data_IF_363508027602
#
_entry.id   IF_363508027602
#
_cell.length_a   1.000
_cell.length_b   1.000
_cell.length_c   1.000
_cell.angle_alpha   90.00
_cell.angle_beta   90.00
_cell.angle_gamma   90.00
#
_symmetry.space_group_name_H-M   'P 1'
#
loop_
_entity.id
_entity.type
_entity.pdbx_description
1 polymer ?
#
# COMPACT_ATOMS: atom_id res chain seq x y z
N UNK A 1 -11.91 -49.22 17.42
CA UNK A 1 -10.80 -48.06 17.14
C UNK A 1 -11.53 -46.96 15.65
N UNK A 2 -12.57 -46.16 16.29
CA UNK A 2 -13.16 -44.44 15.51
C UNK A 2 -12.73 -43.74 15.75
N UNK A 3 -12.89 -42.66 14.55
CA UNK A 3 -12.76 -41.50 14.56
C UNK A 3 -11.55 -40.95 15.22
N UNK A 4 -11.20 -39.67 14.03
CA UNK A 4 -11.71 -38.69 12.90
C UNK A 4 -10.64 -37.73 12.55
N UNK A 5 -9.88 -37.98 11.42
CA UNK A 5 -10.68 -36.71 10.91
C UNK A 5 -10.24 -35.27 10.96
N UNK A 6 -9.12 -34.86 9.86
CA UNK A 6 -8.69 -33.16 9.68
C UNK A 6 -8.35 -32.62 10.67
N UNK A 7 -6.39 -32.14 10.41
CA UNK A 7 -5.92 -30.88 9.99
C UNK A 7 -5.97 -30.53 8.96
N UNK A 8 -7.24 -29.75 8.55
CA UNK A 8 -6.95 -28.65 8.06
C UNK A 8 -7.34 -27.55 8.78
N UNK A 9 -5.76 -26.94 9.23
CA UNK A 9 -5.36 -24.73 9.91
C UNK A 9 -4.60 -24.55 8.40
N UNK A 10 -5.07 -24.25 7.27
CA UNK A 10 -4.65 -23.33 6.32
C UNK A 10 -5.03 -22.24 7.32
N UNK A 11 -4.49 -21.74 8.46
CA UNK A 11 -4.89 -20.46 9.51
C UNK A 11 -4.45 -19.25 8.61
N UNK A 12 -5.93 -18.87 7.41
CA UNK A 12 -5.95 -17.46 6.17
C UNK A 12 -5.60 -16.40 7.75
N UNK A 13 -4.00 -16.07 8.18
CA UNK A 13 -3.13 -15.14 9.01
C UNK A 13 -3.67 -14.14 8.32
N UNK A 14 -4.65 -13.41 7.74
CA UNK A 14 -5.18 -12.01 7.20
C UNK A 14 -4.80 -10.92 7.51
N UNK A 15 -4.11 -10.47 8.11
CA UNK A 15 -3.29 -8.87 9.13
C UNK A 15 -2.47 -9.13 9.81
N UNK A 16 -1.47 -9.72 9.21
CA UNK A 16 0.24 -9.24 9.47
C UNK A 16 0.11 -7.97 8.61
N UNK A 17 0.35 -7.01 9.24
CA UNK A 17 0.51 -5.57 8.92
C UNK A 17 1.40 -5.60 7.52
N UNK A 18 1.16 -5.75 6.46
CA UNK A 18 2.20 -5.81 5.67
C UNK A 18 2.73 -3.76 6.03
N UNK A 19 4.42 -4.19 5.62
CA UNK A 19 5.15 -2.74 5.85
C UNK A 19 5.27 -1.56 4.69
N UNK A 20 4.97 -0.32 4.87
CA UNK A 20 4.67 0.16 3.79
C UNK A 20 6.02 0.26 2.89
N UNK A 21 5.13 0.10 1.64
CA UNK A 21 6.28 0.34 0.49
C UNK A 21 6.56 1.16 -0.01
N UNK A 22 7.53 1.88 -0.18
CA UNK A 22 8.13 3.00 -0.90
C UNK A 22 8.52 2.80 -2.50
N UNK A 23 7.87 3.44 -3.44
CA UNK A 23 8.20 3.53 -4.86
C UNK A 23 9.02 4.65 -5.25
N UNK A 24 9.97 4.30 -6.03
CA UNK A 24 10.16 5.88 -6.52
C UNK A 24 10.02 5.74 -8.05
N UNK A 25 9.25 6.64 -8.46
CA UNK A 25 8.66 6.97 -9.97
C UNK A 25 9.84 7.59 -10.99
N UNK A 26 10.01 6.98 -11.56
CA UNK A 26 10.82 7.52 -12.41
C UNK A 26 10.45 8.01 -14.02
N UNK A 27 8.84 7.84 -14.24
CA UNK A 27 8.47 8.15 -15.75
C UNK A 27 8.78 9.12 -16.57
N UNK A 28 8.51 10.64 -15.40
CA UNK A 28 8.93 11.69 -16.15
C UNK A 28 10.46 11.87 -15.54
N UNK A 29 11.41 11.33 -15.98
CA UNK A 29 12.75 11.33 -15.51
C UNK A 29 13.67 10.49 -16.66
N UNK A 30 14.79 11.22 -16.35
CA UNK A 30 16.17 10.80 -17.62
C UNK A 30 15.90 9.35 -17.16
N UNK A 31 16.48 8.47 -18.12
CA UNK A 31 16.54 7.07 -17.79
C UNK A 31 17.66 6.56 -16.98
N UNK A 32 18.53 7.38 -16.76
CA UNK A 32 19.93 7.12 -15.49
C UNK A 32 19.78 7.84 -14.53
N UNK A 33 18.40 8.40 -14.01
CA UNK A 33 18.18 8.78 -12.97
C UNK A 33 17.48 7.25 -12.28
N UNK A 34 18.63 7.27 -10.93
CA UNK A 34 17.74 5.71 -10.17
C UNK A 34 17.67 6.36 -8.18
N UNK A 35 16.90 6.02 -7.90
CA UNK A 35 17.21 6.00 -6.61
C UNK A 35 18.38 5.42 -5.89
N UNK A 36 19.28 6.53 -5.05
CA UNK A 36 20.56 6.07 -4.15
C UNK A 36 20.03 4.56 -3.17
N UNK A 37 20.96 3.84 -3.20
CA UNK A 37 20.90 2.80 -2.08
C UNK A 37 20.06 2.86 -0.57
N UNK A 38 20.80 3.81 -0.55
CA UNK A 38 20.24 4.64 1.47
C UNK A 38 18.84 5.89 1.13
N UNK A 39 18.50 5.85 -0.05
CA UNK A 39 16.79 6.59 -0.30
C UNK A 39 15.71 5.66 0.16
N UNK A 40 16.05 4.27 0.58
CA UNK A 40 14.97 3.87 1.25
C UNK A 40 13.98 2.84 0.63
N UNK A 41 13.82 3.04 -1.14
CA UNK A 41 12.68 2.83 -1.88
C UNK A 41 12.53 1.76 -1.82
N UNK A 42 11.49 0.33 -2.05
CA UNK A 42 11.63 -0.90 -2.29
C UNK A 42 10.96 -1.27 -3.62
N UNK A 43 10.69 -0.50 -4.12
CA UNK A 43 10.42 -0.40 -6.17
C UNK A 43 10.81 0.44 -6.92
N UNK A 44 11.08 0.38 -8.17
CA UNK A 44 11.04 1.87 -9.26
C UNK A 44 9.72 1.54 -9.58
N UNK A 45 9.00 2.29 -10.21
CA UNK A 45 7.79 2.66 -11.47
C UNK A 45 8.79 3.39 -12.40
N UNK A 46 8.38 2.92 -13.62
CA UNK A 46 8.60 3.23 -14.69
C UNK A 46 7.88 3.21 -16.18
N UNK A 47 7.98 3.48 -16.99
CA UNK A 47 7.98 3.08 -18.56
C UNK A 47 8.10 1.62 -18.76
N UNK A 48 6.89 0.59 -19.71
CA UNK A 48 7.24 -0.43 -20.20
C UNK A 48 7.84 0.06 -21.44
N UNK A 49 9.33 -0.83 -21.80
CA UNK A 49 10.88 -0.76 -22.20
C UNK A 49 11.66 0.18 -21.92
N UNK A 50 11.52 0.81 -20.82
CA UNK A 50 12.80 1.01 -19.72
C UNK A 50 13.37 0.53 -19.04
N UNK A 51 14.65 0.20 -19.25
CA UNK A 51 15.36 -0.36 -18.42
C UNK A 51 15.75 0.21 -17.17
N UNK A 52 15.96 -0.84 -15.65
CA UNK A 52 16.68 -0.42 -14.89
C UNK A 52 15.47 -0.54 -13.44
N UNK A 53 15.82 -1.42 -12.67
CA UNK A 53 14.97 -1.36 -11.12
C UNK A 53 15.57 -0.78 -10.22
N UNK A 54 14.98 -0.82 -9.01
CA UNK A 54 15.78 -0.49 -7.53
C UNK A 54 16.72 -1.40 -7.23
N UNK A 55 17.80 -1.17 -6.58
CA UNK A 55 19.30 -1.67 -6.05
C UNK A 55 18.68 -2.55 -5.36
N UNK A 56 18.74 -4.04 -5.19
CA UNK A 56 17.62 -5.10 -4.56
C UNK A 56 16.12 -4.93 -4.47
N UNK A 57 15.39 -4.56 -5.10
CA UNK A 57 14.17 -3.80 -5.03
C UNK A 57 13.24 -4.21 -6.72
N UNK A 58 12.62 -4.44 -6.23
CA UNK A 58 11.44 -5.00 -7.48
C UNK A 58 11.22 -3.72 -8.33
N UNK A 59 10.95 -3.96 -10.19
CA UNK A 59 10.57 -3.01 -10.55
C UNK A 59 8.80 -2.97 -11.08
N UNK A 60 8.69 -2.23 -11.35
CA UNK A 60 6.96 -2.28 -11.44
C UNK A 60 7.24 -0.81 -13.25
N UNK A 61 6.07 -1.84 -14.30
CA UNK A 61 6.09 -1.04 -15.37
C UNK A 61 4.78 -0.78 -15.74
N UNK A 62 4.61 0.55 -15.96
CA UNK A 62 3.50 1.56 -16.26
C UNK A 62 3.58 1.49 -17.97
N UNK A 63 2.39 0.41 -18.21
CA UNK A 63 1.76 0.36 -19.58
C UNK A 63 1.53 1.48 -20.09
N UNK A 64 1.14 1.60 -21.52
CA UNK A 64 0.14 3.09 -22.34
C UNK A 64 -1.55 3.07 -21.96
N UNK A 65 -1.40 1.91 -21.73
CA UNK A 65 -2.50 1.48 -21.48
C UNK A 65 -2.84 1.32 -20.01
N UNK A 66 -2.18 2.41 -18.99
CA UNK A 66 -2.43 2.60 -17.93
C UNK A 66 -2.58 1.19 -16.70
N UNK A 67 -1.93 0.15 -17.61
CA UNK A 67 -1.81 -1.16 -17.20
C UNK A 67 -0.35 -1.15 -16.13
N UNK A 68 -0.74 -2.06 -14.67
CA UNK A 68 0.35 -2.17 -13.79
C UNK A 68 1.09 -3.36 -14.13
N UNK A 69 2.43 -3.77 -14.65
CA UNK A 69 3.11 -4.74 -14.70
C UNK A 69 4.58 -5.20 -14.04
N UNK A 70 4.44 -6.45 -13.55
CA UNK A 70 5.49 -6.92 -12.80
C UNK A 70 6.23 -8.00 -13.58
N UNK A 71 7.14 -8.11 -13.79
CA UNK A 71 7.94 -9.13 -14.56
C UNK A 71 7.27 -10.05 -15.83
N UNK A 72 6.53 -9.16 -16.58
CA UNK A 72 5.57 -9.16 -17.58
C UNK A 72 4.37 -9.66 -17.63
N UNK A 73 4.05 -9.99 -16.06
CA UNK A 73 2.42 -9.86 -15.73
C UNK A 73 1.87 -8.61 -15.35
N UNK A 74 0.32 -8.84 -15.76
CA UNK A 74 -0.28 -7.41 -15.59
C UNK A 74 -1.12 -7.83 -13.79
N UNK A 75 -0.41 -7.13 -13.03
CA UNK A 75 -0.83 -7.36 -11.76
C UNK A 75 -1.46 -6.08 -11.02
N UNK A 76 -1.74 -5.11 -11.69
CA UNK A 76 -2.81 -3.72 -11.28
C UNK A 76 -2.75 -2.85 -12.63
N UNK A 77 -3.37 -1.81 -12.15
CA UNK A 77 -4.07 -0.67 -12.69
C UNK A 77 -3.10 0.80 -12.62
N UNK A 78 -2.93 1.72 -13.05
CA UNK A 78 -2.81 3.48 -12.45
C UNK A 78 -3.88 4.26 -13.37
N UNK A 79 -4.40 5.01 -12.17
CA UNK A 79 -5.54 5.38 -12.71
C UNK A 79 -5.51 7.45 -11.79
N UNK A 80 -5.80 8.31 -12.53
CA UNK A 80 -5.86 9.48 -12.43
C UNK A 80 -7.91 9.40 -11.66
N UNK A 81 -7.83 9.88 -10.24
CA UNK A 81 -8.67 9.83 -9.58
C UNK A 81 -9.45 11.25 -9.17
N UNK A 82 -9.54 12.09 -10.20
CA UNK A 82 -9.78 13.22 -9.83
C UNK A 82 -11.53 13.53 -9.89
N UNK A 83 -12.22 12.46 -10.17
CA UNK A 83 -14.15 12.78 -10.14
C UNK A 83 -14.63 12.10 -9.43
N UNK A 84 -15.73 11.32 -9.33
CA UNK A 84 -16.77 10.44 -9.08
C UNK A 84 -16.78 8.99 -10.09
N UNK A 85 -16.81 9.81 -11.67
CA UNK A 85 -16.67 8.63 -12.31
C UNK A 85 -15.50 7.63 -12.26
N UNK A 86 -14.39 8.39 -12.30
CA UNK A 86 -12.74 7.71 -12.03
C UNK A 86 -12.80 7.32 -11.00
N UNK A 87 -12.83 7.64 -10.07
CA UNK A 87 -13.11 7.07 -8.43
C UNK A 87 -13.75 5.45 -8.90
N UNK A 88 -15.00 5.90 -9.23
CA UNK A 88 -16.40 4.27 -9.24
C UNK A 88 -15.54 3.39 -10.28
N UNK A 89 -14.44 4.10 -11.30
CA UNK A 89 -13.90 2.93 -11.89
C UNK A 89 -12.52 2.67 -11.12
N UNK A 90 -11.76 2.78 -10.19
CA UNK A 90 -10.82 2.53 -9.68
C UNK A 90 -11.67 1.75 -8.56
N UNK A 91 -12.81 2.00 -8.43
CA UNK A 91 -13.54 0.58 -6.96
C UNK A 91 -13.57 -0.30 -7.45
N UNK A 92 -14.12 -0.62 -9.19
CA UNK A 92 -14.84 -1.64 -9.83
C UNK A 92 -13.13 -2.92 -9.99
N UNK A 93 -12.43 -2.00 -10.02
CA UNK A 93 -11.10 -2.70 -9.97
C UNK A 93 -10.79 -3.59 -8.66
N UNK A 94 -11.28 -3.38 -7.45
CA UNK A 94 -10.86 -4.05 -6.56
C UNK A 94 -11.63 -5.55 -6.35
N UNK A 95 -10.40 -6.06 -5.53
CA UNK A 95 -10.62 -7.70 -5.75
C UNK A 95 -10.01 -8.38 -7.39
N UNK A 96 -9.80 -7.75 -8.32
CA UNK A 96 -9.42 -7.98 -10.18
C UNK A 96 -8.14 -7.52 -10.33
N UNK A 97 -7.71 -7.33 -9.37
CA UNK A 97 -6.46 -6.62 -9.51
C UNK A 97 -5.56 -6.99 -8.36
N UNK A 98 -3.86 -6.85 -8.21
CA UNK A 98 -3.33 -7.04 -6.93
C UNK A 98 -3.04 -5.28 -6.70
N UNK A 99 -2.59 -4.94 -7.81
CA UNK A 99 -2.41 -2.98 -7.33
C UNK A 99 -3.03 -1.84 -8.27
N UNK A 100 -3.68 -1.31 -6.91
CA UNK A 100 -4.22 0.14 -7.68
C UNK A 100 -3.60 1.06 -7.76
N UNK A 101 -3.21 1.91 -8.60
CA UNK A 101 -2.05 2.80 -8.34
C UNK A 101 -2.56 4.22 -8.30
N UNK A 102 -2.85 4.77 -7.34
CA UNK A 102 -3.61 6.25 -7.47
C UNK A 102 -2.45 7.11 -8.09
N UNK A 103 -2.55 7.57 -9.35
CA UNK A 103 -1.98 8.96 -9.58
C UNK A 103 -1.89 10.14 -9.13
N UNK A 104 -0.88 11.23 -9.30
CA UNK A 104 -0.79 12.82 -8.86
C UNK A 104 -2.14 13.39 -9.39
N UNK A 105 -2.27 14.80 -8.63
CA UNK A 105 -3.21 15.23 -9.00
C UNK A 105 -4.92 15.07 -8.54
N UNK A 106 -5.30 14.18 -7.78
CA UNK A 106 -6.27 14.01 -7.20
C UNK A 106 -6.19 15.34 -6.55
N UNK A 107 -7.77 15.98 -6.35
CA UNK A 107 -7.66 17.49 -5.49
C UNK A 107 -8.11 16.90 -3.69
N UNK A 108 -7.97 15.59 -3.34
CA UNK A 108 -8.12 15.30 -1.87
C UNK A 108 -7.43 13.88 -2.27
N UNK A 109 -6.14 13.52 -1.98
CA UNK A 109 -5.51 12.13 -2.45
C UNK A 109 -6.19 11.86 -0.93
N UNK A 110 -5.71 11.96 0.06
CA UNK A 110 -6.65 11.44 1.35
C UNK A 110 -7.74 10.69 1.49
N UNK A 111 -8.75 11.46 0.80
CA UNK A 111 -10.39 11.19 0.91
C UNK A 111 -10.21 10.06 -0.28
N UNK A 112 -9.61 9.81 -1.36
CA UNK A 112 -9.34 9.22 -2.62
C UNK A 112 -9.30 8.38 -1.92
N UNK A 113 -7.99 8.09 -1.39
CA UNK A 113 -7.39 7.01 -0.18
C UNK A 113 -8.35 6.36 0.60
N UNK A 114 -8.76 6.66 1.45
CA UNK A 114 -9.75 6.25 2.36
C UNK A 114 -10.85 5.33 1.94
N UNK A 115 -11.33 6.10 0.42
CA UNK A 115 -12.61 5.73 0.10
C UNK A 115 -12.15 3.71 -0.69
N UNK A 116 -10.74 3.71 -1.19
CA UNK A 116 -10.35 2.89 -2.21
C UNK A 116 -10.18 1.78 -0.78
N UNK A 117 -9.29 2.51 0.46
CA UNK A 117 -8.99 1.30 1.53
C UNK A 117 -10.07 0.55 2.15
N UNK A 118 -11.34 1.85 1.99
CA UNK A 118 -12.54 1.00 2.66
C UNK A 118 -13.25 -0.05 2.05
N UNK A 119 -12.78 0.18 0.26
CA UNK A 119 -13.24 -1.26 -0.70
C UNK A 119 -12.14 -2.18 -0.72
N UNK A 120 -11.22 -2.11 -0.56
CA UNK A 120 -10.26 -3.16 -0.43
C UNK A 120 -10.37 -3.79 0.85
N UNK A 121 -10.96 -3.78 1.95
CA UNK A 121 -10.95 -4.48 2.77
C UNK A 121 -11.61 -6.00 2.87
N UNK A 122 -10.65 -6.78 3.42
CA UNK A 122 -10.94 -8.36 3.29
C UNK A 122 -10.77 -8.46 1.57
N UNK A 123 -10.23 -7.78 0.69
CA UNK A 123 -9.77 -8.16 -0.39
C UNK A 123 -8.40 -8.21 -0.55
N UNK A 124 -7.54 -9.24 -2.04
CA UNK A 124 -6.10 -8.99 -1.96
C UNK A 124 -5.58 -7.26 -2.55
N UNK A 125 -6.37 -6.90 -3.12
CA UNK A 125 -5.89 -5.50 -3.85
C UNK A 125 -5.58 -4.69 -2.79
N UNK A 126 -3.95 -3.95 -2.99
CA UNK A 126 -3.37 -2.94 -2.41
C UNK A 126 -3.82 -1.81 -3.03
N UNK A 127 -3.03 -0.71 -1.96
CA UNK A 127 -3.22 0.86 -2.81
C UNK A 127 -1.75 1.06 -2.84
N UNK A 128 -1.64 1.96 -3.79
CA UNK A 128 -0.42 2.74 -4.22
C UNK A 128 -0.73 4.13 -4.41
N UNK A 129 -0.19 5.29 -4.07
CA UNK A 129 -0.62 6.08 -3.61
C UNK A 129 0.63 7.58 -4.32
N UNK A 130 0.52 7.99 -5.41
CA UNK A 130 1.72 9.45 -5.88
C UNK A 130 1.09 10.27 -4.65
N UNK A 131 2.39 10.74 -4.36
CA UNK A 131 2.49 12.09 -3.08
C UNK A 131 3.22 12.92 -4.35
N UNK A 132 2.58 13.97 -4.30
CA UNK A 132 2.67 15.74 -4.61
C UNK A 132 3.54 16.33 -3.54
N UNK A 133 3.09 16.29 -2.09
CA UNK A 133 4.05 16.77 -1.09
C UNK A 133 4.14 15.78 0.24
N UNK A 134 5.19 16.72 0.91
CA UNK A 134 5.90 15.92 1.96
C UNK A 134 4.53 16.23 3.26
N UNK A 135 3.48 17.30 3.17
CA UNK A 135 2.87 17.34 3.90
C UNK A 135 1.44 15.99 4.09
N UNK A 136 1.33 15.90 2.81
CA UNK A 136 0.20 14.99 2.73
C UNK A 136 0.57 13.49 2.70
N UNK A 137 2.12 13.02 2.97
CA UNK A 137 2.62 11.93 3.08
C UNK A 137 1.74 11.19 4.76
N UNK A 138 1.88 11.65 5.37
CA UNK A 138 1.49 11.20 7.01
C UNK A 138 -0.42 11.04 6.65
N UNK A 139 -0.68 11.82 5.88
CA UNK A 139 -2.27 11.89 5.79
C UNK A 139 -2.48 10.66 5.13
N UNK A 140 -1.70 9.72 4.33
CA UNK A 140 -2.16 8.85 3.18
C UNK A 140 -0.96 7.25 3.97
N UNK A 141 0.11 7.65 4.39
CA UNK A 141 0.46 6.53 5.04
C UNK A 141 -0.71 5.89 6.25
N UNK A 142 -1.52 6.67 7.32
CA UNK A 142 -1.89 6.30 8.21
C UNK A 142 -3.61 6.61 7.64
N UNK A 143 -3.71 6.40 6.49
CA UNK A 143 -5.30 6.84 6.14
C UNK A 143 -6.04 5.55 6.80
N UNK A 144 -7.60 5.72 7.45
CA UNK A 144 -8.24 5.11 8.06
C UNK A 144 -7.75 4.13 9.47
N UNK A 145 -6.36 4.63 9.81
CA UNK A 145 -5.26 3.87 10.83
C UNK A 145 -4.81 2.47 10.63
N UNK A 146 -4.92 2.50 8.57
CA UNK A 146 -4.77 1.09 8.29
C UNK A 146 -3.44 1.71 7.47
N UNK A 147 -3.58 2.81 6.77
CA UNK A 147 -2.68 3.36 5.82
C UNK A 147 -2.64 2.58 4.02
N UNK A 148 -2.27 3.57 3.55
CA UNK A 148 -2.04 3.37 1.91
C UNK A 148 -0.93 1.59 2.32
N UNK A 149 -0.94 0.66 0.81
CA UNK A 149 0.29 -0.39 1.18
C UNK A 149 1.40 0.32 0.47
N UNK A 150 1.29 1.29 -0.30
CA UNK A 150 2.66 2.23 -1.15
C UNK A 150 2.74 3.35 -1.20
N UNK A 151 3.81 4.10 -0.49
CA UNK A 151 4.00 5.63 -1.40
C UNK A 151 4.92 5.74 -2.51
N UNK A 152 4.25 6.48 -3.49
CA UNK A 152 5.06 6.52 -4.68
C UNK A 152 5.63 7.86 -4.77
N UNK A 153 6.65 8.10 -4.61
CA UNK A 153 7.56 9.45 -4.90
C UNK A 153 8.00 9.64 -6.32
N UNK A 154 7.39 10.86 -7.07
CA UNK A 154 7.98 11.38 -7.96
C UNK A 154 9.21 12.05 -8.05
N UNK A 155 9.97 11.41 -8.75
CA UNK A 155 11.79 12.06 -9.26
C UNK A 155 11.59 13.47 -8.44
N UNK A 156 11.11 14.53 -9.59
CA UNK A 156 10.90 15.95 -9.40
C UNK A 156 10.64 16.01 -8.03
N UNK A 157 10.02 15.19 -7.19
CA UNK A 157 9.36 15.76 -5.79
C UNK A 157 10.45 15.06 -4.76
N UNK A 158 11.36 14.24 -5.62
CA UNK A 158 12.09 13.27 -4.48
C UNK A 158 13.32 14.18 -4.14
N UNK A 159 13.17 15.31 -2.85
CA UNK A 159 13.64 16.43 -2.02
C UNK A 159 14.18 15.29 -0.84
N UNK A 160 14.88 15.99 -0.11
CA UNK A 160 15.28 16.19 1.35
C UNK A 160 14.55 15.95 2.07
N UNK A 161 13.38 16.91 2.39
CA UNK A 161 11.95 16.93 2.89
C UNK A 161 11.04 15.70 3.01
N UNK A 162 11.34 15.35 1.65
CA UNK A 162 9.73 14.12 1.01
C UNK A 162 10.40 13.15 1.30
N UNK A 163 11.59 12.71 1.05
CA UNK A 163 12.61 11.70 1.40
C UNK A 163 12.69 10.96 3.17
N UNK A 164 12.92 12.51 4.16
CA UNK A 164 12.75 12.06 5.55
C UNK A 164 11.32 11.83 5.54
N UNK A 165 10.40 12.32 5.10
CA UNK A 165 8.93 12.31 5.46
C UNK A 165 8.58 10.89 5.15
N UNK A 166 8.87 10.31 4.08
CA UNK A 166 8.20 8.78 3.79
C UNK A 166 9.13 8.30 4.29
N UNK A 167 10.27 8.48 4.78
CA UNK A 167 10.73 7.19 5.77
C UNK A 167 10.62 7.12 7.09
N UNK A 168 10.49 8.38 7.62
CA UNK A 168 9.80 8.45 9.01
C UNK A 168 8.48 7.67 8.86
N UNK A 169 7.48 7.97 8.11
CA UNK A 169 6.64 7.36 7.76
C UNK A 169 6.74 6.00 7.82
N UNK A 170 7.41 5.38 6.95
CA UNK A 170 7.60 4.14 6.70
C UNK A 170 8.20 3.46 8.15
N UNK A 171 9.14 4.00 8.96
CA UNK A 171 8.88 3.55 10.02
C UNK A 171 8.52 3.70 11.15
N UNK A 172 7.66 4.25 11.51
CA UNK A 172 6.34 4.54 12.07
C UNK A 172 5.58 3.41 12.48
N UNK A 173 5.53 2.71 10.80
CA UNK A 173 4.82 2.04 10.26
C UNK A 173 5.21 0.42 10.89
N UNK A 174 6.30 0.39 10.76
CA UNK A 174 7.11 -0.81 11.28
C UNK A 174 6.54 -0.69 12.86
N UNK A 175 7.22 0.49 13.56
CA UNK A 175 6.80 0.33 14.80
C UNK A 175 5.59 -0.36 15.31
N UNK A 176 4.62 0.22 14.88
CA UNK A 176 2.82 0.12 14.99
C UNK A 176 2.68 -1.59 14.58
N UNK A 177 3.59 -2.24 13.32
CA UNK A 177 3.49 -3.24 13.60
C UNK A 177 3.86 -4.61 14.27
N UNK A 178 5.32 -3.77 15.00
CA UNK A 178 5.57 -4.38 16.09
C UNK A 178 5.18 -4.69 17.57
N UNK A 179 4.73 -3.44 17.61
CA UNK A 179 3.81 -3.16 19.18
C UNK A 179 2.88 -4.80 18.89
N UNK A 180 3.21 -4.92 20.86
CA UNK A 180 2.36 -6.25 21.22
C UNK A 180 0.72 -6.01 21.07
N UNK A 181 0.50 -7.06 20.49
CA UNK A 181 -1.01 -6.80 20.05
C UNK A 181 -1.87 -6.77 21.88
N UNK A 182 -2.46 -5.54 22.16
CA UNK A 182 -3.31 -5.23 23.39
C UNK A 182 -3.66 -6.29 24.02
N UNK A 183 -2.95 -6.65 24.85
CA UNK A 183 -3.43 -8.01 25.81
C UNK A 183 -5.02 -8.17 25.74
N UNK A 184 -6.16 -8.98 25.49
CA UNK A 184 -7.23 -9.27 25.06
C UNK A 184 -8.03 -8.99 26.99
N UNK A 185 -8.52 -7.71 26.57
CA UNK A 185 -9.11 -7.43 27.94
C UNK A 185 -10.64 -7.94 27.32
N UNK A 186 -10.47 -9.29 27.80
CA UNK A 186 -11.64 -10.43 27.28
C UNK A 186 -11.95 -11.33 28.64
N UNK A 187 -12.74 -11.03 29.99
CA UNK A 187 -13.84 -11.88 30.13
C UNK A 187 -13.14 -12.54 31.30
N UNK A 188 -13.91 -12.42 32.75
CA UNK A 188 -14.15 -12.71 34.09
C UNK A 188 -14.90 -12.09 34.69
N UNK A 189 -16.10 -11.85 34.11
CA UNK A 189 -16.96 -11.00 34.98
C UNK A 189 -17.87 -12.15 35.08
N UNK A 190 -17.46 -12.85 36.32
CA UNK A 190 -18.19 -14.16 37.34
C UNK A 190 -19.48 -13.49 37.86
N UNK A 191 -20.70 -12.84 37.28
CA UNK A 191 -21.71 -12.30 37.86
C UNK A 191 -22.30 -14.05 38.57
N UNK A 192 -22.21 -14.75 39.35
CA UNK A 192 -23.83 -15.21 39.71
C UNK A 192 -24.14 -15.49 41.03
N UNK A 193 -24.90 -14.66 41.86
CA UNK A 193 -25.44 -15.11 43.08
C UNK A 193 -25.80 -16.64 43.41
N UNK A 194 -25.74 -17.30 43.98
CA UNK A 194 -26.75 -18.19 44.56
C UNK A 194 -26.90 -18.63 46.12
N UNK A 195 -27.60 -18.28 47.07
CA UNK A 195 -28.01 -19.39 47.80
C UNK A 195 -27.22 -20.01 48.97
N UNK A 196 -27.08 -19.80 50.65
CA UNK A 196 -27.89 -20.30 51.60
C UNK A 196 -27.84 -19.14 52.84
#
# INVERSE_FOLDING_TARGET
PVARMVSLLATTSFALHTPLALWFDRRSGPASAAPRADDGFDQVLQLSGQAGGAPGGGCLCVTPESKLEEEGRVVGAALCVGNAQEQSAALALVGSVEWILVEAGAPQPCIVAENLLAATEGSPTRVAVCVDSAASVPGLAFALQRGVDALVCPMDAATGEMLEALQVAKAQRLEVADAPAPAAASAASARTASSS
#
